data_IF_928598913426
#
_entry.id   IF_928598913426
#
_cell.length_a   1.000
_cell.length_b   1.000
_cell.length_c   1.000
_cell.angle_alpha   90.00
_cell.angle_beta   90.00
_cell.angle_gamma   90.00
#
_symmetry.space_group_name_H-M   'P 1'
#
loop_
_entity.id
_entity.type
_entity.pdbx_description
1 polymer ?
#
# COMPACT_ATOMS: atom_id res chain seq x y z
N UNK A 1 7.69 23.92 3.37
CA UNK A 1 6.35 22.86 3.74
C UNK A 1 7.23 22.23 4.54
N UNK A 2 6.71 22.13 5.79
CA UNK A 2 7.71 21.46 6.94
C UNK A 2 7.46 19.85 6.49
N UNK A 3 8.74 19.00 7.00
CA UNK A 3 7.92 17.71 6.65
C UNK A 3 6.60 16.97 7.55
N UNK A 4 6.57 18.00 8.23
CA UNK A 4 5.13 17.11 9.40
C UNK A 4 3.76 17.21 8.29
N UNK A 5 3.83 18.50 7.43
CA UNK A 5 2.29 18.62 6.98
C UNK A 5 2.28 17.66 5.79
N UNK A 6 3.36 17.32 5.13
CA UNK A 6 3.39 16.14 3.98
C UNK A 6 3.11 14.76 4.89
N UNK A 7 3.61 14.62 5.70
CA UNK A 7 3.45 13.10 6.29
C UNK A 7 1.63 12.62 6.84
N UNK A 8 1.35 13.86 7.58
CA UNK A 8 -0.70 14.00 7.88
C UNK A 8 -1.53 13.39 6.68
N UNK A 9 -1.15 14.24 5.65
CA UNK A 9 -1.71 14.61 4.50
C UNK A 9 -1.64 12.83 3.60
N UNK A 10 -0.32 12.37 3.72
CA UNK A 10 -0.42 10.76 3.76
C UNK A 10 -1.66 9.80 4.89
N UNK A 11 -1.45 10.46 5.91
CA UNK A 11 -2.52 9.56 6.82
C UNK A 11 -3.80 9.52 6.48
N UNK A 12 -3.65 10.52 6.05
CA UNK A 12 -5.68 11.29 5.66
C UNK A 12 -5.78 10.78 4.21
N UNK A 13 -5.02 10.47 3.32
CA UNK A 13 -4.93 9.96 2.30
C UNK A 13 -5.58 8.54 2.62
N UNK A 14 -4.78 8.28 3.55
CA UNK A 14 -4.82 6.20 3.55
C UNK A 14 -6.69 6.32 4.31
N UNK A 15 -6.46 6.87 5.24
CA UNK A 15 -7.82 6.50 6.27
C UNK A 15 -9.25 7.23 5.36
N UNK A 16 -9.03 7.83 4.25
CA UNK A 16 -9.81 8.16 3.21
C UNK A 16 -10.34 7.17 2.25
N UNK A 17 -9.39 6.36 2.38
CA UNK A 17 -10.62 4.62 1.42
C UNK A 17 -10.02 3.32 2.14
N UNK A 18 -11.12 2.69 3.24
CA UNK A 18 -11.06 1.13 3.43
C UNK A 18 -10.25 0.70 2.81
N UNK A 19 -10.39 0.49 1.31
CA UNK A 19 -9.13 -0.34 0.61
C UNK A 19 -7.62 -0.17 0.61
N UNK A 20 -7.35 1.56 0.72
CA UNK A 20 -6.18 1.50 1.21
C UNK A 20 -5.48 1.73 2.32
N UNK A 21 -6.09 1.64 3.24
CA UNK A 21 -6.04 1.18 4.59
C UNK A 21 -5.62 -0.36 4.53
N UNK A 22 -6.94 -1.27 4.11
CA UNK A 22 -6.86 -2.62 4.08
C UNK A 22 -5.79 -3.31 3.84
N UNK A 23 -5.33 -2.41 2.08
CA UNK A 23 -4.01 -2.69 1.42
C UNK A 23 -2.79 -2.69 2.34
N UNK A 24 -2.87 -1.71 3.33
CA UNK A 24 -1.49 -1.66 3.70
C UNK A 24 -1.17 -2.45 5.05
N UNK A 25 -2.33 -2.68 5.88
CA UNK A 25 -2.37 -3.20 6.89
C UNK A 25 -2.27 -4.27 6.64
N UNK A 26 -2.88 -4.98 5.53
CA UNK A 26 -2.64 -6.67 5.10
C UNK A 26 -0.68 -6.96 4.56
N UNK A 27 -0.50 -5.81 4.08
CA UNK A 27 1.44 -5.51 3.56
C UNK A 27 1.89 -5.64 4.81
N UNK A 28 1.52 -5.93 6.40
CA UNK A 28 2.41 -6.00 7.14
C UNK A 28 2.70 -7.07 7.12
N UNK A 29 1.92 -8.18 7.32
CA UNK A 29 2.20 -8.79 7.23
C UNK A 29 3.36 -10.17 6.02
N UNK A 30 4.04 -9.23 5.52
CA UNK A 30 4.84 -9.60 4.62
C UNK A 30 4.80 -9.63 3.26
N UNK A 31 5.41 -9.78 2.15
CA UNK A 31 5.55 -9.67 0.95
C UNK A 31 4.56 -10.21 0.15
N UNK A 32 3.32 -9.62 -0.05
CA UNK A 32 2.33 -10.09 -1.20
C UNK A 32 2.46 -9.59 -2.52
N UNK A 33 1.45 -10.76 -3.29
CA UNK A 33 1.32 -10.02 -5.21
C UNK A 33 0.49 -9.60 -5.05
N UNK A 34 -0.20 -9.53 -5.74
CA UNK A 34 -1.88 -8.39 -6.17
C UNK A 34 -2.87 -9.19 -5.80
N UNK A 35 -2.65 -10.71 -6.06
CA UNK A 35 -3.46 -12.14 -6.11
C UNK A 35 -3.75 -12.08 -5.33
N UNK A 36 -2.84 -12.72 -4.12
CA UNK A 36 -3.00 -12.51 -2.32
C UNK A 36 -3.78 -11.60 -1.86
N UNK A 37 -3.26 -10.52 -1.81
CA UNK A 37 -4.06 -9.33 -1.99
C UNK A 37 -5.79 -9.04 -1.42
N UNK A 38 -5.59 -9.37 -3.34
CA UNK A 38 -7.02 -9.26 -3.97
C UNK A 38 -7.87 -10.39 -3.17
N UNK A 39 -7.49 -11.21 -2.96
CA UNK A 39 -8.08 -12.83 -2.59
C UNK A 39 -8.32 -12.20 -0.72
N UNK A 40 -7.58 -12.09 0.20
CA UNK A 40 -7.48 -11.31 1.26
C UNK A 40 -8.85 -10.26 1.47
N UNK A 41 -8.78 -9.63 0.71
CA UNK A 41 -9.86 -8.52 0.53
C UNK A 41 -10.97 -8.65 -0.21
N UNK A 42 -10.94 -9.56 -0.79
CA UNK A 42 -12.30 -9.72 -1.57
C UNK A 42 -12.35 -8.81 -2.68
N UNK A 43 -11.26 -8.16 -3.22
CA UNK A 43 -11.34 -7.47 -4.35
C UNK A 43 -10.41 -8.09 -5.52
N UNK A 44 -11.42 -7.73 -6.94
CA UNK A 44 -10.30 -7.87 -7.95
C UNK A 44 -9.24 -7.72 -8.05
N UNK A 45 -7.84 -8.42 -9.02
CA UNK A 45 -6.63 -7.95 -8.79
C UNK A 45 -6.23 -6.74 -9.81
N UNK A 46 -6.87 -6.15 -10.43
CA UNK A 46 -7.22 -5.46 -11.60
C UNK A 46 -7.36 -4.02 -10.79
N UNK A 47 -8.18 -4.16 -9.82
CA UNK A 47 -8.21 -2.84 -9.22
C UNK A 47 -6.94 -2.66 -7.98
N UNK A 48 -6.73 -3.71 -7.24
CA UNK A 48 -5.53 -3.95 -6.06
C UNK A 48 -4.35 -3.85 -7.15
N UNK A 49 -4.20 -3.82 -8.56
CA UNK A 49 -3.21 -3.40 -8.87
C UNK A 49 -2.74 -1.09 -9.55
N UNK A 50 -4.58 -1.88 -9.54
CA UNK A 50 -4.08 0.28 -9.64
C UNK A 50 -4.15 0.66 -8.33
N UNK A 51 -4.91 0.30 -7.16
CA UNK A 51 -4.51 0.65 -6.12
C UNK A 51 -2.92 0.96 -5.23
N UNK A 52 -2.16 -0.04 -5.90
CA UNK A 52 -1.00 -0.75 -5.67
C UNK A 52 0.32 1.00 -6.30
N UNK A 53 -0.46 0.95 -7.52
CA UNK A 53 -0.10 1.67 -8.25
C UNK A 53 0.04 3.05 -7.81
N UNK A 54 -1.55 3.33 -7.24
CA UNK A 54 -1.70 5.11 -6.87
C UNK A 54 -0.85 4.68 -5.14
N UNK A 55 -0.87 3.88 -4.61
CA UNK A 55 -0.12 4.24 -3.60
C UNK A 55 1.39 4.28 -3.52
N UNK A 56 1.78 3.74 -4.77
CA UNK A 56 3.20 3.57 -4.86
C UNK A 56 3.50 5.23 -5.09
N UNK A 57 2.75 5.90 -6.35
CA UNK A 57 2.66 7.24 -6.51
C UNK A 57 3.27 8.23 -4.84
N UNK A 58 2.52 7.74 -3.64
CA UNK A 58 2.92 8.67 -2.66
C UNK A 58 3.54 7.84 -1.63
N UNK A 59 4.50 7.07 -2.18
CA UNK A 59 5.30 6.38 -1.84
C UNK A 59 5.43 5.24 -0.11
N UNK A 60 3.76 4.46 -0.59
CA UNK A 60 3.48 4.01 0.82
C UNK A 60 3.83 2.35 0.51
N UNK A 61 4.07 2.00 -0.76
CA UNK A 61 4.22 0.74 -1.67
C UNK A 61 5.55 0.69 -2.53
N UNK A 62 6.89 -0.60 -2.24
CA UNK A 62 7.06 -0.59 -3.13
C UNK A 62 7.04 -2.24 -4.03
N UNK A 63 7.45 -2.41 -5.06
CA UNK A 63 7.61 -3.46 -5.84
C UNK A 63 9.02 -3.71 -5.65
N UNK A 64 8.73 -4.73 -4.95
CA UNK A 64 10.34 -5.75 -4.65
C UNK A 64 10.93 -6.49 -5.68
N UNK A 65 10.23 -7.14 -6.34
CA UNK A 65 10.65 -7.24 -7.88
C UNK A 65 10.18 -7.05 -9.23
N UNK A 66 10.27 -5.45 -9.25
CA UNK A 66 10.10 -4.68 -10.91
C UNK A 66 10.25 -5.64 -11.95
N UNK A 67 11.48 -6.52 -12.53
CA UNK A 67 11.83 -7.30 -13.45
C UNK A 67 11.24 -8.28 -13.66
N UNK A 68 10.06 -9.06 -12.53
CA UNK A 68 9.12 -9.74 -13.07
C UNK A 68 7.94 -9.46 -13.91
N UNK A 69 7.69 -10.43 -14.77
CA UNK A 69 6.11 -10.09 -15.48
C UNK A 69 4.66 -10.07 -14.61
N UNK A 70 4.90 -11.52 -14.11
CA UNK A 70 4.22 -12.41 -13.08
C UNK A 70 4.77 -12.78 -11.70
N UNK A 71 4.11 -12.77 -10.37
CA UNK A 71 4.12 -13.01 -9.28
C UNK A 71 5.37 -11.48 -8.68
N UNK A 72 4.69 -10.41 -8.99
CA UNK A 72 5.10 -9.29 -8.60
C UNK A 72 4.81 -9.61 -6.82
N UNK A 73 6.15 -8.56 -6.11
CA UNK A 73 5.46 -8.89 -4.80
C UNK A 73 6.02 -7.55 -3.60
N UNK A 74 5.37 -6.95 -3.33
CA UNK A 74 4.67 -5.80 -2.72
C UNK A 74 5.03 -5.70 -1.54
N UNK A 75 5.46 -4.32 -0.94
CA UNK A 75 5.99 -4.19 0.63
C UNK A 75 5.51 -2.96 1.31
N UNK A 76 5.80 -2.79 2.01
CA UNK A 76 5.25 -0.81 2.44
C UNK A 76 7.26 -0.75 2.65
N UNK A 77 6.70 0.73 2.31
CA UNK A 77 7.88 1.59 2.45
C UNK A 77 8.46 1.96 3.96
N UNK A 78 9.70 2.45 4.26
CA UNK A 78 9.14 3.24 5.79
C UNK A 78 8.24 4.44 5.54
N UNK A 79 7.70 4.79 5.06
CA UNK A 79 6.72 5.89 5.17
C UNK A 79 5.04 4.98 5.12
N UNK A 80 5.18 3.86 4.42
CA UNK A 80 4.28 3.03 4.74
C UNK A 80 4.05 2.35 5.87
N UNK A 81 5.02 2.42 6.71
CA UNK A 81 5.29 1.59 8.20
C UNK A 81 4.53 2.74 8.74
N UNK A 82 5.32 3.93 8.75
CA UNK A 82 4.90 4.83 9.75
C UNK A 82 3.54 5.20 9.84
N UNK A 83 2.62 5.66 8.56
CA UNK A 83 1.38 5.63 8.14
C UNK A 83 0.60 4.81 8.76
N UNK A 84 1.48 3.45 8.90
CA UNK A 84 0.27 2.08 9.57
C UNK A 84 0.29 2.40 11.04
N UNK A 85 1.42 2.91 11.75
CA UNK A 85 1.69 3.40 13.18
C UNK A 85 0.47 4.10 13.33
N UNK A 86 -0.10 5.30 12.59
CA UNK A 86 -0.83 5.99 13.05
C UNK A 86 -2.30 5.69 12.52
N UNK A 87 -2.41 4.62 11.93
CA UNK A 87 -4.09 3.75 11.78
C UNK A 87 -4.75 3.47 12.76
N UNK A 88 -4.25 3.30 13.96
CA UNK A 88 -5.32 3.18 15.22
C UNK A 88 -6.18 3.13 15.12
#
# INVERSE_FOLDING_TARGET
MTADGDFLELVAYVKASNHRKNIIEYLNYGLKTPKEIGVALNVRTNHISNLLADLRKHDLVVCSTPNVRKGRLYELTENGIKVLEYLE
#
